data_IF_253938305595
#
_entry.id   IF_253938305595
#
_cell.length_a   1.000
_cell.length_b   1.000
_cell.length_c   1.000
_cell.angle_alpha   90.00
_cell.angle_beta   90.00
_cell.angle_gamma   90.00
#
_symmetry.space_group_name_H-M   'P 1'
#
loop_
_entity.id
_entity.type
_entity.pdbx_description
1 polymer ?
#
# COMPACT_ATOMS: atom_id res chain seq x y z
N UNK A 1 -25.77 -3.01 -2.57
CA UNK A 1 -24.12 -2.35 -2.73
C UNK A 1 -23.56 -3.37 -4.07
N UNK A 2 -23.36 -2.65 -5.13
CA UNK A 2 -23.33 -3.51 -6.38
C UNK A 2 -22.19 -3.75 -6.24
N UNK A 3 -21.90 -5.60 -6.40
CA UNK A 3 -20.98 -6.07 -6.37
C UNK A 3 -19.69 -5.65 -6.70
N UNK A 4 -19.72 -5.24 -8.28
CA UNK A 4 -18.44 -4.15 -8.63
C UNK A 4 -17.61 -3.28 -7.69
N UNK A 5 -18.47 -2.64 -6.63
CA UNK A 5 -17.78 -1.87 -5.93
C UNK A 5 -17.27 -2.43 -4.50
N UNK A 6 -17.64 -3.35 -4.46
CA UNK A 6 -16.91 -4.40 -3.19
C UNK A 6 -15.64 -5.04 -3.43
N UNK A 7 -15.42 -5.63 -4.88
CA UNK A 7 -14.20 -5.83 -5.56
C UNK A 7 -13.43 -4.58 -6.02
N UNK A 8 -13.75 -3.17 -6.36
CA UNK A 8 -13.02 -2.50 -6.24
C UNK A 8 -12.27 -1.91 -4.83
N UNK A 9 -12.84 -2.09 -4.12
CA UNK A 9 -12.84 -1.48 -2.28
C UNK A 9 -11.98 -2.73 -2.10
N UNK A 10 -12.01 -4.02 -2.12
CA UNK A 10 -11.24 -5.01 -2.06
C UNK A 10 -9.72 -4.77 -2.61
N UNK A 11 -10.11 -4.69 -3.96
CA UNK A 11 -8.78 -4.48 -4.41
C UNK A 11 -7.85 -3.21 -4.59
N UNK A 12 -7.96 -2.11 -3.91
CA UNK A 12 -7.86 -1.17 -3.27
C UNK A 12 -6.84 -1.43 -2.05
N UNK A 13 -8.11 -2.08 -1.33
CA UNK A 13 -7.24 -1.93 -0.08
C UNK A 13 -6.05 -3.38 -0.03
N UNK A 14 -6.31 -4.51 -0.71
CA UNK A 14 -5.06 -5.40 -1.08
C UNK A 14 -4.16 -4.63 -1.83
N UNK A 15 -3.96 -3.41 -2.64
CA UNK A 15 -2.68 -2.64 -3.49
C UNK A 15 -2.28 -1.75 -2.60
N UNK A 16 -2.82 -1.31 -1.84
CA UNK A 16 -2.56 0.28 -1.33
C UNK A 16 -1.32 -0.17 -0.10
N UNK A 17 -1.54 -0.60 0.71
CA UNK A 17 -0.33 -0.85 1.49
C UNK A 17 1.21 -0.96 1.12
N UNK A 18 0.95 -2.18 0.37
CA UNK A 18 1.98 -2.63 -0.63
C UNK A 18 2.52 -1.20 -1.69
N UNK A 19 1.75 -0.93 -2.08
CA UNK A 19 2.44 0.69 -3.11
C UNK A 19 2.62 1.33 -2.02
N UNK A 20 2.09 2.21 -1.26
CA UNK A 20 2.66 2.88 -0.75
C UNK A 20 4.51 2.91 0.20
N UNK A 21 4.13 1.30 0.16
CA UNK A 21 5.55 0.71 1.23
C UNK A 21 6.53 1.06 0.26
N UNK A 22 6.16 0.68 -1.15
CA UNK A 22 7.01 0.60 -2.48
C UNK A 22 7.90 2.19 -2.40
N UNK A 23 7.55 3.35 -1.66
CA UNK A 23 8.11 4.43 -1.90
C UNK A 23 8.82 4.92 -0.85
N UNK A 24 8.19 4.62 0.02
CA UNK A 24 9.22 4.24 1.43
C UNK A 24 10.69 3.42 1.53
N UNK A 25 10.74 2.16 1.03
CA UNK A 25 11.44 1.32 1.14
C UNK A 25 12.62 1.74 -0.32
N UNK A 26 11.96 1.96 -1.39
CA UNK A 26 12.91 1.96 -2.74
C UNK A 26 12.29 3.42 -3.29
N UNK A 27 12.70 4.30 -2.37
CA UNK A 27 12.74 6.11 -2.86
C UNK A 27 13.38 6.30 -3.84
N UNK A 28 14.30 5.67 -4.74
CA UNK A 28 15.20 6.13 -5.73
C UNK A 28 14.34 5.85 -6.88
N UNK A 29 14.30 7.01 -7.66
CA UNK A 29 13.35 7.21 -8.66
C UNK A 29 13.99 6.53 -10.14
N UNK A 30 15.30 6.10 -9.82
CA UNK A 30 15.94 5.61 -11.15
C UNK A 30 16.57 4.08 -10.77
N UNK A 31 15.97 3.40 -9.53
CA UNK A 31 16.19 2.11 -9.59
C UNK A 31 14.71 1.10 -9.62
N UNK A 32 13.84 1.88 -10.30
CA UNK A 32 12.63 0.94 -10.30
C UNK A 32 11.74 1.59 -11.53
N UNK A 33 11.70 0.64 -12.89
CA UNK A 33 10.69 1.32 -13.72
C UNK A 33 9.00 1.30 -12.89
N UNK A 34 8.19 1.93 -14.09
CA UNK A 34 6.97 1.81 -13.70
C UNK A 34 6.39 0.79 -13.03
N UNK A 35 6.77 -0.22 -14.22
CA UNK A 35 6.26 -1.62 -14.01
C UNK A 35 6.51 -2.36 -13.13
N UNK A 36 7.81 -2.02 -13.26
CA UNK A 36 8.70 -2.63 -11.79
C UNK A 36 8.40 -1.84 -10.16
N UNK A 37 7.70 -1.38 -10.30
CA UNK A 37 7.40 -0.50 -8.80
C UNK A 37 5.78 -1.56 -8.96
N UNK A 38 4.95 -1.53 -9.62
CA UNK A 38 3.89 -1.69 -9.49
C UNK A 38 3.79 -3.41 -9.36
N UNK A 39 4.64 -4.36 -9.66
CA UNK A 39 5.19 -5.83 -9.26
C UNK A 39 5.37 -5.68 -8.02
N UNK A 40 6.43 -4.46 -7.88
CA UNK A 40 7.42 -5.21 -6.12
C UNK A 40 6.24 -4.35 -5.34
N UNK A 41 4.92 -3.64 -5.36
CA UNK A 41 4.13 -3.01 -4.85
C UNK A 41 3.02 -4.22 -4.73
N UNK A 42 2.69 -4.88 -5.54
CA UNK A 42 2.05 -6.09 -5.62
C UNK A 42 2.24 -7.31 -4.59
N UNK A 43 3.66 -7.77 -4.79
CA UNK A 43 4.66 -8.45 -3.72
C UNK A 43 4.70 -7.77 -2.45
N UNK A 44 4.97 -6.58 -2.12
CA UNK A 44 4.94 -5.79 -0.78
C UNK A 44 3.57 -6.11 -0.19
N UNK A 45 2.42 -6.04 -1.04
CA UNK A 45 1.35 -5.71 -0.76
C UNK A 45 1.04 -7.23 0.61
N UNK A 46 0.81 -8.39 -0.65
CA UNK A 46 0.36 -9.76 -0.20
C UNK A 46 1.71 -10.10 1.20
N UNK A 47 2.64 -9.33 1.67
CA UNK A 47 3.40 -9.76 2.38
C UNK A 47 2.87 -9.14 3.57
N UNK A 48 2.58 -7.97 3.42
CA UNK A 48 1.85 -7.06 4.36
C UNK A 48 0.37 -7.74 5.05
N UNK A 49 -0.37 -7.67 3.74
CA UNK A 49 -1.46 -8.28 3.91
C UNK A 49 -1.49 -9.80 5.27
N UNK A 50 -0.70 -10.79 4.78
CA UNK A 50 -0.20 -11.91 5.23
C UNK A 50 0.30 -11.84 6.53
N UNK A 51 1.38 -10.75 6.74
CA UNK A 51 1.64 -10.13 8.49
C UNK A 51 0.56 -9.91 8.99
N UNK A 52 -0.59 -9.12 9.03
CA UNK A 52 -1.74 -8.12 9.19
C UNK A 52 -2.34 -10.00 9.67
N UNK A 53 -2.81 -10.71 9.08
CA UNK A 53 -3.53 -11.92 8.89
C UNK A 53 -2.98 -12.50 10.21
N UNK A 54 -1.73 -13.23 10.08
CA UNK A 54 -0.82 -13.74 10.95
C UNK A 54 -0.58 -13.04 12.07
N UNK A 55 -0.39 -11.81 12.33
CA UNK A 55 -1.02 -11.26 13.71
C UNK A 55 -2.15 -11.28 14.25
N UNK A 56 -3.45 -11.05 13.32
CA UNK A 56 -4.46 -11.01 13.86
C UNK A 56 -5.33 -12.43 14.52
N UNK A 57 -5.14 -13.22 13.77
CA UNK A 57 -5.34 -14.85 13.83
C UNK A 57 -4.39 -15.53 15.19
N UNK A 58 -3.60 -14.75 15.68
CA UNK A 58 -3.09 -14.95 17.10
C UNK A 58 -4.52 -14.66 18.16
N UNK A 59 -4.68 -16.31 19.03
CA UNK A 59 -5.51 -16.61 19.95
C UNK A 59 -5.98 -15.37 20.99
N UNK A 60 -4.65 -15.03 21.29
CA UNK A 60 -4.27 -14.10 22.28
C UNK A 60 -5.39 -12.45 21.94
N UNK A 61 -5.49 -12.09 20.77
CA UNK A 61 -6.07 -10.96 20.12
C UNK A 61 -7.13 -10.88 19.84
N UNK A 62 -7.77 -12.32 19.19
CA UNK A 62 -8.95 -12.52 18.44
C UNK A 62 -9.92 -11.68 17.58
N UNK A 63 -8.76 -10.91 17.24
CA UNK A 63 -8.91 -9.44 16.07
C UNK A 63 -9.35 -9.92 14.59
N UNK A 64 -9.30 -11.40 14.53
CA UNK A 64 -9.25 -11.49 12.85
C UNK A 64 -11.17 -10.96 12.56
N UNK A 65 -11.57 -10.04 12.49
CA UNK A 65 -12.68 -9.32 11.95
C UNK A 65 -12.29 -8.84 10.62
N UNK A 66 -13.30 -8.99 10.22
CA UNK A 66 -13.29 -8.18 9.09
C UNK A 66 -12.99 -6.24 9.30
N UNK A 67 -13.06 -5.92 10.34
CA UNK A 67 -13.10 -4.72 11.03
C UNK A 67 -11.91 -4.47 11.82
N UNK A 68 -11.12 -5.21 12.39
CA UNK A 68 -10.11 -5.53 12.63
C UNK A 68 -9.15 -5.37 11.57
N UNK A 69 -9.02 -6.31 10.43
CA UNK A 69 -8.50 -6.54 8.86
C UNK A 69 -8.41 -5.15 8.48
N UNK A 70 -9.44 -4.63 7.95
CA UNK A 70 -9.67 -3.44 7.68
C UNK A 70 -8.67 -2.46 8.49
N UNK A 71 -8.73 -2.06 9.66
CA UNK A 71 -8.88 -1.31 10.71
C UNK A 71 -7.28 -1.44 10.59
N UNK A 72 -6.13 -2.39 10.40
CA UNK A 72 -5.38 -2.31 10.32
C UNK A 72 -4.52 -1.86 9.36
N UNK A 73 -5.10 -2.57 7.61
CA UNK A 73 -4.90 -2.13 7.06
C UNK A 73 -4.71 -0.53 6.87
N UNK A 74 -5.70 -0.16 7.27
CA UNK A 74 -6.09 1.81 7.44
C UNK A 74 -5.03 2.53 8.10
N UNK A 75 -4.57 1.76 9.35
CA UNK A 75 -3.53 2.25 9.93
C UNK A 75 -2.22 2.16 9.80
N UNK A 76 -1.85 0.85 9.00
CA UNK A 76 -0.68 0.89 8.36
C UNK A 76 -0.68 1.74 7.12
N UNK A 77 -1.25 1.90 6.20
CA UNK A 77 -1.43 2.79 4.87
C UNK A 77 -1.21 4.19 6.00
N UNK A 78 -1.84 4.74 6.82
CA UNK A 78 -1.90 5.82 7.56
C UNK A 78 -0.65 6.60 7.99
N UNK A 79 0.30 5.32 8.39
CA UNK A 79 1.86 5.00 9.04
C UNK A 79 2.94 5.53 7.99
N UNK A 80 2.32 5.05 6.70
CA UNK A 80 3.35 5.18 5.54
C UNK A 80 3.15 6.15 5.21
N UNK A 81 1.87 7.08 4.73
CA UNK A 81 1.71 8.09 4.64
C UNK A 81 2.33 9.08 5.14
N UNK A 82 2.44 9.32 6.42
CA UNK A 82 2.96 10.28 7.31
C UNK A 82 4.36 9.83 7.17
N UNK A 83 4.90 8.69 7.01
CA UNK A 83 6.37 8.62 7.01
C UNK A 83 6.60 9.09 5.20
N UNK A 84 5.99 9.04 4.16
CA UNK A 84 6.35 9.22 3.26
C UNK A 84 6.21 10.89 2.94
N UNK A 85 5.51 11.43 3.70
CA UNK A 85 5.72 12.98 3.89
C UNK A 85 6.42 13.49 4.61
N UNK A 86 6.84 13.35 5.77
CA UNK A 86 8.24 13.49 6.44
C UNK A 86 9.37 12.71 5.98
N UNK A 87 9.66 12.39 4.76
CA UNK A 87 10.84 11.59 4.29
C UNK A 87 10.95 12.55 2.86
N UNK A 88 11.84 13.55 2.70
CA UNK A 88 11.74 14.32 1.40
C UNK A 88 11.81 13.56 0.22
N UNK A 89 13.10 12.69 0.44
CA UNK A 89 13.15 11.61 -0.72
C UNK A 89 12.13 10.90 -1.42
N UNK A 90 11.15 10.14 -0.48
CA UNK A 90 10.09 9.44 -0.92
C UNK A 90 9.01 10.29 -1.18
N UNK A 91 8.91 11.42 -0.97
CA UNK A 91 7.72 12.35 -0.98
C UNK A 91 7.91 12.83 -2.79
N UNK A 92 9.71 13.21 -3.02
CA UNK A 92 9.98 13.39 -4.36
C UNK A 92 9.80 12.57 -5.34
N UNK A 93 10.03 11.37 -4.94
CA UNK A 93 9.76 10.03 -5.49
C UNK A 93 8.07 9.66 -6.18
N UNK A 94 7.26 10.13 -4.81
CA UNK A 94 5.66 9.55 -4.99
C UNK A 94 5.58 11.12 -6.21
N UNK A 95 5.37 11.97 -5.84
CA UNK A 95 5.05 13.12 -6.75
C UNK A 95 5.41 12.97 -7.92
N UNK A 96 6.70 12.41 -8.64
CA UNK A 96 7.20 12.66 -9.65
C UNK A 96 6.49 11.28 -10.58
N UNK A 97 6.15 9.84 -9.82
CA UNK A 97 5.57 8.97 -10.11
C UNK A 97 4.16 9.68 -10.88
N UNK A 98 3.29 10.46 -9.74
CA UNK A 98 2.43 10.97 -10.22
C UNK A 98 2.55 12.04 -11.59
N UNK A 99 3.32 12.74 -11.57
CA UNK A 99 3.40 13.82 -12.53
C UNK A 99 3.96 13.06 -14.15
N UNK A 100 4.90 11.78 -13.99
CA UNK A 100 4.77 10.86 -15.08
C UNK A 100 3.60 10.57 -15.70
N UNK A 101 2.92 10.05 -14.84
CA UNK A 101 1.63 9.54 -15.30
C UNK A 101 0.40 10.49 -16.37
N UNK A 102 0.82 11.64 -16.28
CA UNK A 102 -0.44 12.41 -16.64
C UNK A 102 0.41 12.44 -18.46
N UNK A 103 -0.49 11.93 -19.09
CA UNK A 103 -0.34 11.79 -20.73
C UNK A 103 0.03 13.36 -20.82
N UNK A 104 0.90 13.98 -21.79
CA UNK A 104 1.20 15.24 -22.12
C UNK A 104 0.22 15.28 -23.02
N UNK A 105 -0.65 16.10 -22.95
CA UNK A 105 -1.76 16.75 -23.65
C UNK A 105 -1.13 17.22 -25.70
#
# INVERSE_FOLDING_TARGET
MNSIIAIIIGALVLFFPGFLLSFLVFPDPKRFDFWERIGTSLGLSALIDMLIITILAQPSLRALTFTGFLGSILAFCGACAVFLILRKQSRQTFMNFWTRSQPSD
#
